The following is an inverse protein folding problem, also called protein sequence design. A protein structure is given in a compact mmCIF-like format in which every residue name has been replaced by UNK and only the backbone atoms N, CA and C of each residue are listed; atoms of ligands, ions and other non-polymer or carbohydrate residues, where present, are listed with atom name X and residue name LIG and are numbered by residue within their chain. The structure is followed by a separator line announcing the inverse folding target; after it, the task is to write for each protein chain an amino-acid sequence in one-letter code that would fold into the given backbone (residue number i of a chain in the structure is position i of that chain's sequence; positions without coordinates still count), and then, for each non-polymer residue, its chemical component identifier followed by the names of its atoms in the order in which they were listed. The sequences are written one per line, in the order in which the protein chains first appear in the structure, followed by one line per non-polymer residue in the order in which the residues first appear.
data_IF_876020737612
#
_entry.id   IF_876020737612
#
_cell.length_a   1.000
_cell.length_b   1.000
_cell.length_c   1.000
_cell.angle_alpha   90.00
_cell.angle_beta   90.00
_cell.angle_gamma   90.00
#
_symmetry.space_group_name_H-M   'P 1'
#
loop_
_entity.id
_entity.type
_entity.pdbx_description
1 polymer ?
#
# COMPACT_ATOMS: atom_id res chain seq x y z
N UNK A 1 -16.14 14.70 5.51
CA UNK A 1 -16.40 13.86 4.43
C UNK A 1 -14.48 14.37 4.71
N UNK A 2 -13.98 15.03 4.24
CA UNK A 2 -12.66 14.31 4.09
C UNK A 2 -11.11 14.15 5.20
N UNK A 3 -11.65 14.14 6.47
CA UNK A 3 -10.63 13.70 7.51
C UNK A 3 -10.82 12.28 7.18
N UNK A 4 -12.20 11.55 6.85
CA UNK A 4 -12.57 10.04 6.89
C UNK A 4 -11.64 9.35 5.77
N UNK A 5 -11.32 10.38 4.98
CA UNK A 5 -10.66 9.61 3.54
C UNK A 5 -9.57 9.64 3.60
N UNK A 6 -8.48 10.71 4.20
CA UNK A 6 -7.61 10.97 4.99
C UNK A 6 -6.88 9.71 5.79
N UNK A 7 -7.72 9.55 6.82
CA UNK A 7 -8.00 8.16 8.22
C UNK A 7 -8.35 7.18 6.82
N UNK A 8 -8.75 6.97 5.98
CA UNK A 8 -8.84 5.73 5.71
C UNK A 8 -7.18 5.20 4.43
N UNK A 9 -7.04 6.43 4.06
CA UNK A 9 -5.21 5.90 3.77
C UNK A 9 -4.45 5.75 4.87
N UNK A 10 -4.67 6.62 6.02
CA UNK A 10 -4.07 6.12 6.98
C UNK A 10 -3.72 4.68 7.46
N UNK A 11 -5.15 3.99 7.36
CA UNK A 11 -5.05 2.77 7.52
C UNK A 11 -4.76 1.36 6.61
N UNK A 12 -4.99 1.81 5.42
CA UNK A 12 -4.36 1.35 4.51
C UNK A 12 -2.80 1.00 4.61
N UNK A 13 -1.69 2.03 4.55
CA UNK A 13 -0.59 2.52 5.26
C UNK A 13 -0.12 1.28 6.06
N UNK A 14 -0.97 1.58 7.25
CA UNK A 14 -1.09 0.36 8.48
C UNK A 14 -0.48 -0.77 8.25
N UNK A 15 -2.21 -1.43 7.64
CA UNK A 15 -2.17 -2.80 7.33
C UNK A 15 -1.44 -2.92 5.85
N UNK A 16 -0.94 -2.32 4.88
CA UNK A 16 0.46 -2.50 4.51
C UNK A 16 1.34 -3.25 4.85
N UNK A 17 2.02 -2.43 6.09
CA UNK A 17 3.23 -2.57 6.99
C UNK A 17 3.13 -4.19 7.48
N UNK A 18 1.51 -4.19 8.08
CA UNK A 18 1.54 -5.53 8.66
C UNK A 18 1.83 -6.91 7.69
N UNK A 19 1.35 -6.42 6.27
CA UNK A 19 1.31 -7.48 5.64
C UNK A 19 2.68 -7.98 4.82
N UNK A 20 3.49 -7.07 5.01
CA UNK A 20 4.99 -7.18 5.06
C UNK A 20 5.44 -6.04 3.82
N UNK A 21 4.89 -5.12 3.66
CA UNK A 21 5.52 -4.19 2.74
C UNK A 21 6.41 -3.24 3.65
N UNK A 22 7.79 -3.01 3.07
CA UNK A 22 8.49 -2.22 3.47
C UNK A 22 7.87 -1.19 3.99
N UNK A 23 8.25 -0.39 4.96
CA UNK A 23 7.81 0.74 5.03
C UNK A 23 8.68 2.06 3.92
N UNK A 24 9.82 2.02 3.41
CA UNK A 24 10.04 2.73 2.41
C UNK A 24 9.32 2.58 1.20
N UNK A 25 8.63 1.69 0.93
CA UNK A 25 7.78 1.20 -0.28
C UNK A 25 6.53 2.70 -0.11
N UNK A 26 5.96 2.42 1.25
CA UNK A 26 4.28 2.83 1.46
C UNK A 26 5.08 4.56 1.35
N UNK A 27 3.94 4.86 0.62
CA UNK A 27 3.36 6.51 0.38
C UNK A 27 3.35 6.90 1.18
N UNK A 28 2.91 8.49 1.25
CA UNK A 28 2.78 9.37 2.29
C UNK A 28 0.95 9.34 2.29
N UNK A 29 0.25 9.72 2.94
CA UNK A 29 -1.20 10.69 2.56
C UNK A 29 -1.05 11.32 1.58
N UNK A 30 -0.42 12.81 1.60
CA UNK A 30 -0.47 13.63 0.77
C UNK A 30 0.28 12.87 -0.59
N UNK A 31 0.91 12.29 -1.12
CA UNK A 31 1.23 11.84 -2.37
C UNK A 31 0.01 11.48 -2.71
N UNK A 32 -0.94 10.94 -1.99
CA UNK A 32 -2.27 10.24 -2.75
C UNK A 32 -3.42 11.05 -2.75
N UNK A 33 -3.97 11.76 -1.29
CA UNK A 33 -4.69 12.82 -1.46
C UNK A 33 -4.47 14.13 -1.70
N UNK A 34 -3.24 14.57 -2.28
CA UNK A 34 -3.14 16.01 -3.03
C UNK A 34 -2.51 15.60 -4.32
N UNK A 35 -2.28 14.36 -4.75
CA UNK A 35 -1.72 13.49 -6.07
C UNK A 35 -0.36 14.08 -6.06
N UNK A 36 0.02 14.30 -5.26
CA UNK A 36 1.72 14.74 -5.75
C UNK A 36 2.45 13.85 -6.03
N UNK A 37 2.78 12.56 -5.40
CA UNK A 37 3.41 11.31 -6.58
C UNK A 37 2.63 9.72 -6.49
N UNK A 38 1.50 9.94 -7.42
CA UNK A 38 1.08 8.83 -7.93
C UNK A 38 1.88 7.31 -8.03
N UNK A 39 2.93 7.35 -8.55
CA UNK A 39 4.03 6.75 -8.58
C UNK A 39 4.66 6.24 -7.52
N UNK A 40 4.31 6.87 -6.60
CA UNK A 40 4.49 6.05 -5.14
C UNK A 40 3.46 5.26 -4.55
N UNK A 41 2.43 5.72 -4.60
CA UNK A 41 0.91 4.63 -4.29
C UNK A 41 1.20 3.25 -5.68
N UNK A 42 1.78 3.79 -6.61
CA UNK A 42 1.43 2.48 -7.50
C UNK A 42 2.83 1.62 -7.07
N UNK A 43 3.99 2.13 -7.16
CA UNK A 43 4.72 1.09 -6.32
C UNK A 43 4.30 0.46 -5.07
N UNK A 44 4.05 1.23 -3.76
CA UNK A 44 3.52 0.66 -2.90
C UNK A 44 2.63 -0.78 -3.20
N UNK A 45 1.65 -0.49 -4.32
CA UNK A 45 0.47 -1.66 -4.73
C UNK A 45 1.57 -2.75 -5.90
N UNK A 46 2.19 -2.35 -6.08
CA UNK A 46 3.09 -3.25 -6.54
C UNK A 46 3.64 -3.96 -5.64
N UNK A 47 4.81 -3.71 -4.40
CA UNK A 47 5.06 -4.08 -3.22
C UNK A 47 4.33 -5.19 -2.18
N UNK A 48 3.22 -4.55 -2.42
CA UNK A 48 2.19 -5.59 -1.51
C UNK A 48 1.52 -6.84 -2.53
N UNK A 49 1.79 -6.22 -3.62
CA UNK A 49 1.73 -7.66 -4.99
C UNK A 49 2.65 -8.34 -4.44
N UNK A 50 4.00 -7.94 -4.45
CA UNK A 50 4.87 -9.34 -4.24
C UNK A 50 5.45 -9.86 -3.07
N UNK A 51 4.59 -9.03 -1.69
CA UNK A 51 4.35 -9.78 -0.72
C UNK A 51 3.32 -10.75 -0.63
N UNK A 52 2.52 -11.01 -1.52
CA UNK A 52 1.97 -12.28 -1.21
C UNK A 52 2.58 -13.47 -1.57
N UNK A 53 3.96 -13.70 -2.19
CA UNK A 53 4.36 -14.71 -2.90
C UNK A 53 4.87 -15.02 -1.29
N UNK A 54 5.40 -14.50 0.12
CA UNK A 54 6.55 -15.15 0.58
C UNK A 54 4.79 -15.36 2.30
N UNK A 55 3.76 -15.43 1.79
CA UNK A 55 2.61 -15.48 2.85
C UNK A 55 1.63 -16.35 2.07
N UNK A 56 2.10 -17.71 3.32
CA UNK A 56 1.60 -19.37 2.86
C UNK A 56 -0.14 -19.03 3.10
N UNK A 57 -0.57 -18.00 4.10
CA UNK A 57 -1.80 -18.06 4.39
C UNK A 57 -2.85 -17.15 2.98
N UNK A 58 -1.74 -16.49 1.87
CA UNK A 58 -3.02 -16.37 0.66
C UNK A 58 -2.92 -17.35 -0.61
N UNK A 59 -4.20 -17.49 -0.60
CA UNK A 59 -4.49 -18.61 -1.73
C UNK A 59 -5.12 -17.44 -3.08
N UNK A 60 -4.55 -16.20 -3.43
CA UNK A 60 -4.89 -15.21 -4.40
C UNK A 60 -4.14 -15.14 -5.66
N UNK A 61 -4.63 -15.02 -6.18
CA UNK A 61 -3.27 -14.52 -7.44
C UNK A 61 -2.34 -13.16 -7.01
N UNK A 62 -1.25 -12.90 -6.90
CA UNK A 62 0.19 -12.35 -6.89
C UNK A 62 0.15 -11.58 -7.83
N UNK A 63 1.08 -10.20 -7.75
CA UNK A 63 1.18 -9.41 -8.38
C UNK A 63 2.40 -9.04 -8.65
N UNK A 64 3.38 -8.85 -9.64
CA UNK A 64 4.41 -8.57 -9.91
C UNK A 64 4.99 -10.15 -10.54
N UNK A 65 6.51 -10.24 -10.66
CA UNK A 65 7.40 -11.31 -10.18
C UNK A 65 7.72 -12.17 -9.17
#
# INVERSE_FOLDING_TARGET
GQFKMMENIYRFQEAAKIWGVPEIDVFLTVDLWERRNIGQATQCLMALGRACYTRSDYNGPCLGP
#
